data_IF_157641715067
#
_entry.id   IF_157641715067
#
_cell.length_a   1.000
_cell.length_b   1.000
_cell.length_c   1.000
_cell.angle_alpha   90.00
_cell.angle_beta   90.00
_cell.angle_gamma   90.00
#
_symmetry.space_group_name_H-M   'P 1'
#
loop_
_entity.id
_entity.type
_entity.pdbx_description
1 polymer ?
#
# COMPACT_ATOMS: atom_id res chain seq x y z
N UNK A 1 -10.58 6.13 -29.55
CA UNK A 1 -9.88 7.18 -29.47
C UNK A 1 -8.91 8.22 -28.35
N UNK A 2 -8.63 8.85 -27.84
CA UNK A 2 -7.89 9.29 -26.80
C UNK A 2 -8.76 9.57 -25.33
N UNK A 3 -10.03 10.27 -25.26
CA UNK A 3 -11.31 10.17 -24.28
C UNK A 3 -11.80 9.06 -24.15
N UNK A 4 -11.94 8.21 -25.07
CA UNK A 4 -12.40 7.06 -24.50
C UNK A 4 -11.73 6.07 -23.55
N UNK A 5 -10.49 5.80 -24.20
CA UNK A 5 -9.33 4.81 -23.28
C UNK A 5 -9.44 6.09 -21.81
N UNK A 6 -9.24 7.16 -21.81
CA UNK A 6 -9.14 7.82 -20.69
C UNK A 6 -10.59 7.46 -19.67
N UNK A 7 -11.56 7.46 -20.56
CA UNK A 7 -13.02 7.09 -19.67
C UNK A 7 -12.91 5.48 -18.77
N UNK A 8 -12.64 4.79 -19.96
CA UNK A 8 -12.02 3.03 -19.72
C UNK A 8 -11.11 3.16 -18.53
N UNK A 9 -9.86 3.72 -18.35
CA UNK A 9 -8.94 3.77 -17.10
C UNK A 9 -9.71 4.18 -16.21
N UNK A 10 -10.18 5.52 -16.32
CA UNK A 10 -10.98 6.20 -15.23
C UNK A 10 -11.56 5.13 -14.89
N UNK A 11 -12.81 4.24 -15.21
CA UNK A 11 -13.90 3.30 -15.09
C UNK A 11 -12.85 2.64 -14.24
N UNK A 12 -11.95 1.20 -14.94
CA UNK A 12 -10.95 0.32 -13.88
C UNK A 12 -10.88 0.70 -13.47
N UNK A 13 -9.85 1.88 -13.09
CA UNK A 13 -9.12 2.44 -11.43
C UNK A 13 -9.99 2.67 -10.42
N UNK A 14 -11.43 2.67 -11.14
CA UNK A 14 -12.60 3.00 -9.67
C UNK A 14 -13.12 1.63 -9.32
N UNK A 15 -12.85 0.60 -9.79
CA UNK A 15 -12.91 -0.63 -9.16
C UNK A 15 -12.30 -0.83 -7.42
N UNK A 16 -13.57 -0.78 -6.72
CA UNK A 16 -13.56 -1.32 -5.27
C UNK A 16 -14.03 -3.12 -4.76
N UNK A 17 -13.61 -3.68 -5.29
CA UNK A 17 -14.09 -4.74 -4.72
C UNK A 17 -12.48 -5.31 -3.60
N UNK A 18 -13.17 -5.79 -2.47
CA UNK A 18 -12.50 -6.57 -1.61
C UNK A 18 -10.70 -7.11 -2.62
N UNK A 19 -10.04 -6.71 -2.15
CA UNK A 19 -8.59 -7.38 -2.68
C UNK A 19 -8.57 -8.53 -2.38
N UNK A 20 -7.62 -9.46 -2.76
CA UNK A 20 -7.25 -11.17 -2.76
C UNK A 20 -6.92 -11.20 -1.64
N UNK A 21 -6.76 -12.44 -0.75
CA UNK A 21 -6.10 -12.03 0.61
C UNK A 21 -4.97 -13.23 0.18
N UNK A 22 -4.54 -13.64 -0.94
CA UNK A 22 -3.42 -14.45 -1.49
C UNK A 22 -2.64 -13.30 -2.14
N UNK A 23 -0.94 -14.17 -1.75
CA UNK A 23 0.59 -13.20 -2.14
C UNK A 23 -0.25 -12.95 -3.71
N UNK A 24 0.25 -14.74 -3.87
CA UNK A 24 0.45 -15.04 -5.77
C UNK A 24 -0.64 -14.14 -6.54
N UNK A 25 -1.98 -13.86 -6.28
CA UNK A 25 -3.15 -13.34 -6.93
C UNK A 25 -2.50 -11.67 -6.37
N UNK A 26 -2.19 -11.14 -5.81
CA UNK A 26 -2.59 -9.90 -5.46
C UNK A 26 -0.88 -9.18 -6.08
N UNK A 27 0.03 -10.37 -6.16
CA UNK A 27 1.20 -10.20 -7.33
C UNK A 27 1.14 -9.98 -8.65
N UNK A 28 0.01 -10.90 -9.35
CA UNK A 28 -0.82 -10.52 -10.64
C UNK A 28 -1.07 -9.37 -10.65
N UNK A 29 -2.10 -9.14 -9.97
CA UNK A 29 -2.23 -7.60 -9.96
C UNK A 29 -1.77 -6.56 -9.93
N UNK A 30 -0.47 -6.80 -9.16
CA UNK A 30 0.86 -5.43 -9.43
C UNK A 30 0.88 -5.50 -10.46
N UNK A 31 1.39 -6.85 -11.34
CA UNK A 31 2.19 -6.96 -12.69
C UNK A 31 1.08 -6.57 -14.30
N UNK A 32 -0.31 -6.71 -13.63
CA UNK A 32 -1.51 -6.04 -14.33
C UNK A 32 -1.59 -4.47 -14.45
N UNK A 33 -1.09 -4.16 -13.11
CA UNK A 33 -1.02 -2.62 -12.98
C UNK A 33 0.79 -2.09 -13.69
N UNK A 34 1.36 -3.04 -13.31
CA UNK A 34 2.79 -1.67 -13.87
C UNK A 34 2.19 -1.87 -15.93
N UNK A 35 1.98 -3.07 -16.17
CA UNK A 35 1.26 -3.11 -18.10
C UNK A 35 0.74 -1.79 -17.83
N UNK A 36 -0.56 -1.72 -17.14
CA UNK A 36 -1.37 -0.62 -17.59
C UNK A 36 -0.53 0.74 -17.18
N UNK A 37 0.63 0.80 -16.34
CA UNK A 37 0.98 2.12 -15.86
C UNK A 37 2.07 2.49 -17.45
N UNK A 38 2.72 1.26 -17.96
CA UNK A 38 3.15 1.69 -19.16
C UNK A 38 2.42 2.13 -20.04
N UNK A 39 1.06 1.51 -20.30
CA UNK A 39 0.31 2.10 -21.32
C UNK A 39 -0.54 3.48 -21.00
N UNK A 40 -0.40 4.32 -19.82
CA UNK A 40 -0.62 5.45 -19.18
C UNK A 40 0.36 6.11 -19.74
N UNK A 41 1.76 5.71 -19.53
CA UNK A 41 2.75 6.64 -19.83
C UNK A 41 3.06 6.89 -21.38
N UNK A 42 2.21 5.50 -22.32
CA UNK A 42 2.45 5.88 -23.22
C UNK A 42 1.06 6.85 -24.06
N UNK A 43 -0.16 7.03 -23.21
CA UNK A 43 -1.30 8.02 -23.51
C UNK A 43 -0.64 9.23 -22.91
N UNK A 44 0.10 8.97 -22.09
CA UNK A 44 0.71 10.86 -22.03
C UNK A 44 1.38 11.24 -23.24
N UNK A 45 2.28 10.90 -23.90
CA UNK A 45 2.43 11.40 -25.43
C UNK A 45 1.26 11.99 -26.41
N UNK A 46 0.17 10.80 -26.29
CA UNK A 46 -0.74 11.49 -27.07
C UNK A 46 -1.78 12.20 -26.36
N UNK A 47 -1.55 12.53 -24.93
CA UNK A 47 -1.97 13.86 -24.20
C UNK A 47 -1.44 15.27 -24.55
N UNK A 48 0.14 15.03 -24.62
CA UNK A 48 0.83 16.02 -24.87
C UNK A 48 0.58 16.41 -25.99
N UNK A 49 0.35 15.78 -26.84
CA UNK A 49 0.31 16.26 -28.60
C UNK A 49 -0.47 16.81 -28.99
N UNK A 50 -2.17 16.48 -28.14
CA UNK A 50 -3.19 16.91 -28.25
C UNK A 50 -3.37 18.63 -27.50
N UNK A 51 -2.68 18.50 -26.70
CA UNK A 51 -2.47 19.24 -25.73
C UNK A 51 -1.64 21.18 -26.55
N UNK A 52 -0.50 20.83 -27.36
CA UNK A 52 0.16 20.64 -28.13
C UNK A 52 -0.49 21.96 -29.66
N UNK A 53 -1.35 20.51 -30.28
CA UNK A 53 -2.09 20.67 -31.13
C UNK A 53 -2.88 22.26 -30.80
N UNK A 54 -3.33 21.78 -29.45
CA UNK A 54 -4.63 22.88 -29.34
C UNK A 54 -3.78 24.45 -28.78
N UNK A 55 -2.66 24.34 -28.45
CA UNK A 55 -1.89 25.81 -28.08
C UNK A 55 -1.75 26.27 -29.55
N UNK A 56 -1.54 25.04 -30.71
CA UNK A 56 -0.98 26.06 -32.03
C UNK A 56 -1.96 26.67 -32.59
N UNK A 57 -2.96 25.77 -32.82
CA UNK A 57 -4.29 26.59 -32.62
C UNK A 57 -4.74 28.00 -32.18
N UNK A 58 -4.90 27.86 -30.68
CA UNK A 58 -5.03 29.02 -29.99
C UNK A 58 -4.15 29.99 -30.85
N UNK A 59 -2.85 30.35 -31.05
CA UNK A 59 -1.75 30.83 -31.37
C UNK A 59 -2.64 31.92 -32.94
N UNK A 60 -3.70 31.54 -33.68
CA UNK A 60 -4.41 31.77 -35.26
C UNK A 60 -5.55 31.47 -34.51
N UNK A 61 -6.12 31.15 -33.71
CA UNK A 61 -7.69 30.73 -33.79
C UNK A 61 -8.29 32.57 -33.63
N UNK A 62 -9.74 32.98 -34.15
CA UNK A 62 -11.14 33.92 -33.99
C UNK A 62 -10.88 34.03 -32.22
N UNK A 63 -11.17 35.05 -32.20
CA UNK A 63 -11.59 35.37 -30.63
C UNK A 63 -12.74 34.93 -29.79
N UNK A 64 -13.58 34.11 -30.65
CA UNK A 64 -14.66 33.59 -30.19
C UNK A 64 -14.42 32.16 -30.11
N UNK A 65 -13.34 31.61 -30.67
CA UNK A 65 -13.41 30.15 -30.60
C UNK A 65 -12.29 29.70 -29.17
N UNK A 66 -11.41 30.72 -28.71
CA UNK A 66 -10.35 30.98 -27.58
C UNK A 66 -10.89 30.42 -26.28
N UNK A 67 -11.89 30.61 -25.98
CA UNK A 67 -12.89 29.82 -24.87
C UNK A 67 -12.59 28.66 -24.70
N UNK A 68 -12.69 28.08 -26.12
CA UNK A 68 -13.67 27.15 -26.34
C UNK A 68 -12.38 26.12 -26.05
N UNK A 69 -11.42 26.48 -27.23
CA UNK A 69 -10.09 25.55 -26.83
C UNK A 69 -9.64 25.69 -25.85
N UNK A 70 -9.08 27.04 -24.88
CA UNK A 70 -8.70 26.36 -23.63
C UNK A 70 -9.17 25.55 -22.80
N UNK A 71 -10.41 25.33 -23.12
CA UNK A 71 -11.63 24.84 -22.41
C UNK A 71 -11.31 23.25 -22.58
N UNK A 72 -11.43 23.04 -23.72
CA UNK A 72 -11.06 21.61 -24.15
C UNK A 72 -9.27 20.97 -23.69
N UNK A 73 -8.49 21.93 -24.08
CA UNK A 73 -7.17 22.10 -23.25
C UNK A 73 -7.25 21.89 -21.92
N UNK A 74 -7.72 22.46 -21.15
CA UNK A 74 -7.73 22.27 -19.48
C UNK A 74 -8.48 20.91 -19.52
N UNK A 75 -9.69 20.52 -20.16
CA UNK A 75 -10.59 19.10 -19.26
C UNK A 75 -9.14 18.15 -19.81
N UNK A 76 -8.80 17.58 -20.44
CA UNK A 76 -7.65 16.71 -21.47
C UNK A 76 -6.84 16.62 -20.56
N UNK A 77 -6.10 17.93 -20.11
CA UNK A 77 -5.21 17.79 -19.02
C UNK A 77 -5.71 17.36 -17.67
N UNK A 78 -6.62 17.54 -17.51
CA UNK A 78 -7.14 17.59 -15.54
C UNK A 78 -7.58 15.81 -15.91
N UNK A 79 -8.29 15.24 -17.28
CA UNK A 79 -8.73 14.22 -16.49
C UNK A 79 -7.19 13.23 -16.69
N UNK A 80 -6.21 13.50 -17.19
CA UNK A 80 -4.75 13.00 -17.74
C UNK A 80 -4.00 13.11 -16.20
N UNK A 81 -3.89 14.51 -15.96
CA UNK A 81 -3.21 14.64 -14.70
C UNK A 81 -3.97 15.65 -13.65
N UNK A 82 -3.84 15.46 -12.69
CA UNK A 82 -4.93 16.56 -11.45
C UNK A 82 -4.14 17.69 -11.46
N UNK A 83 -4.07 18.51 -12.84
CA UNK A 83 -4.13 20.00 -12.92
C UNK A 83 -5.02 20.32 -12.03
N UNK A 84 -4.17 20.94 -10.65
CA UNK A 84 -4.94 22.24 -9.90
C UNK A 84 -4.93 23.11 -10.94
N UNK A 85 -6.52 23.96 -11.15
CA UNK A 85 -6.64 25.12 -11.79
C UNK A 85 -6.05 25.82 -10.86
N UNK A 86 -5.28 26.82 -11.96
CA UNK A 86 -4.75 27.79 -11.23
C UNK A 86 -5.60 28.80 -10.46
N UNK A 87 -5.07 29.43 -9.21
CA UNK A 87 -5.61 30.40 -8.50
C UNK A 87 -6.36 31.35 -9.46
N UNK A 88 -7.71 31.14 -9.26
CA UNK A 88 -8.91 32.24 -10.13
C UNK A 88 -8.08 33.48 -9.72
N UNK A 89 -7.20 34.28 -10.76
CA UNK A 89 -7.10 35.48 -10.28
C UNK A 89 -9.00 36.18 -10.63
N UNK A 90 -8.87 37.04 -9.74
CA UNK A 90 -9.69 37.83 -9.63
C UNK A 90 -9.82 38.93 -10.50
N UNK A 91 -10.49 38.32 -11.88
CA UNK A 91 -10.50 39.36 -12.94
C UNK A 91 -11.45 40.27 -12.27
N UNK A 92 -11.20 41.04 -11.09
CA UNK A 92 -11.79 42.79 -11.35
C UNK A 92 -12.22 43.32 -12.59
N UNK A 93 -13.34 43.01 -13.32
CA UNK A 93 -14.20 43.53 -13.55
C UNK A 93 -15.69 43.49 -13.53
N UNK A 94 -16.45 44.09 -14.45
CA UNK A 94 -18.26 44.09 -14.31
C UNK A 94 -18.66 42.71 -14.69
N UNK A 95 -19.27 41.44 -13.64
CA UNK A 95 -19.89 40.60 -13.80
C UNK A 95 -21.16 40.90 -14.79
N UNK A 96 -20.95 40.31 -16.09
CA UNK A 96 -21.95 40.70 -16.87
C UNK A 96 -22.31 38.87 -16.88
N UNK A 97 -23.74 38.69 -16.00
CA UNK A 97 -23.95 37.02 -16.09
C UNK A 97 -24.15 36.63 -17.36
N UNK A 98 -23.78 36.18 -18.35
CA UNK A 98 -24.62 35.04 -19.19
C UNK A 98 -24.44 33.48 -18.75
N UNK A 99 -25.91 33.37 -18.80
CA UNK A 99 -26.60 31.99 -18.34
C UNK A 99 -25.36 31.25 -19.32
N UNK A 100 -25.78 29.89 -18.88
CA UNK A 100 -25.07 28.82 -19.47
C UNK A 100 -23.90 28.22 -19.02
N UNK A 101 -24.25 26.62 -18.68
CA UNK A 101 -22.72 25.86 -18.64
C UNK A 101 -22.31 25.57 -16.91
N UNK A 102 -23.00 25.55 -16.02
CA UNK A 102 -22.55 24.67 -14.76
C UNK A 102 -22.61 23.55 -14.21
N UNK A 103 -21.86 22.51 -15.18
CA UNK A 103 -21.27 21.07 -14.77
C UNK A 103 -19.99 21.07 -15.02
N UNK A 104 -18.95 21.48 -13.99
CA UNK A 104 -18.04 21.31 -14.19
C UNK A 104 -17.81 20.74 -12.39
N UNK A 105 -18.69 20.41 -11.78
CA UNK A 105 -18.24 20.14 -10.20
C UNK A 105 -18.49 18.68 -9.45
N UNK A 106 -17.37 17.89 -9.88
CA UNK A 106 -16.64 16.35 -10.14
C UNK A 106 -15.95 15.94 -11.16
N UNK A 107 -14.68 16.28 -11.74
CA UNK A 107 -14.11 15.43 -12.21
C UNK A 107 -13.22 14.72 -11.23
N UNK A 108 -13.70 13.49 -11.15
CA UNK A 108 -12.89 12.60 -10.09
C UNK A 108 -11.56 13.08 -10.93
N UNK A 109 -10.67 12.90 -9.48
CA UNK A 109 -9.22 12.78 -9.88
C UNK A 109 -8.36 12.40 -11.08
N UNK A 110 -7.49 13.09 -11.21
CA UNK A 110 -7.00 12.51 -12.59
C UNK A 110 -6.67 10.81 -12.94
N UNK A 111 -6.05 10.01 -14.38
CA UNK A 111 -6.24 8.86 -14.51
C UNK A 111 -4.91 8.58 -13.48
N UNK A 112 -4.03 9.24 -13.40
CA UNK A 112 -2.31 9.24 -12.99
C UNK A 112 -2.67 9.14 -11.20
N UNK A 113 -3.30 10.21 -10.73
CA UNK A 113 -3.36 10.38 -8.90
C UNK A 113 -4.44 8.83 -8.98
N UNK A 114 -5.59 8.21 -9.56
CA UNK A 114 -6.22 6.71 -9.40
C UNK A 114 -5.30 6.10 -9.40
N UNK A 115 -4.20 5.94 -10.53
CA UNK A 115 -3.11 5.02 -10.62
C UNK A 115 -2.59 4.48 -9.37
N UNK A 116 -1.54 5.58 -9.13
CA UNK A 116 -0.59 5.95 -8.14
C UNK A 116 -1.55 5.42 -6.65
N UNK A 117 -2.77 5.90 -6.52
CA UNK A 117 -3.34 5.28 -5.45
C UNK A 117 -4.11 4.10 -5.54
N UNK A 118 -4.22 3.54 -6.47
CA UNK A 118 -4.71 2.00 -6.53
C UNK A 118 -3.37 0.85 -6.35
N UNK A 119 -2.47 1.41 -7.10
CA UNK A 119 -0.86 0.79 -6.64
C UNK A 119 -0.53 0.79 -5.03
N UNK A 120 -0.81 1.44 -4.33
CA UNK A 120 -0.33 2.17 -3.03
C UNK A 120 -1.42 1.03 -2.49
N UNK A 121 -2.62 1.00 -2.93
CA UNK A 121 -3.36 -0.30 -2.08
C UNK A 121 -3.11 -1.25 -2.35
N UNK A 122 -2.66 -1.74 -3.15
CA UNK A 122 -2.02 -3.47 -4.07
C UNK A 122 -0.67 -3.69 -2.94
N UNK A 123 0.09 -2.62 -3.23
CA UNK A 123 1.63 -2.93 -2.43
C UNK A 123 1.19 -2.66 -0.82
N UNK A 124 0.28 -1.85 -0.40
CA UNK A 124 0.02 -2.01 1.07
C UNK A 124 -0.31 -3.63 1.27
N UNK A 125 -1.16 -3.97 1.03
CA UNK A 125 -1.88 -5.36 0.82
C UNK A 125 -1.07 -6.70 1.30
N UNK A 126 -0.16 -6.23 -0.12
CA UNK A 126 0.89 -7.48 -0.32
C UNK A 126 1.71 -7.02 1.18
N UNK A 127 2.24 -6.00 1.38
CA UNK A 127 3.39 -6.19 2.72
C UNK A 127 2.21 -6.59 4.07
N UNK A 128 0.87 -5.99 3.90
CA UNK A 128 0.62 -6.92 5.44
C UNK A 128 0.23 -8.14 5.38
N UNK A 129 -0.25 -8.82 3.89
CA UNK A 129 0.15 -10.57 4.03
C UNK A 129 1.63 -11.55 3.91
N UNK A 130 2.13 -10.61 3.69
CA UNK A 130 3.99 -11.08 4.07
C UNK A 130 4.02 -10.71 5.49
N UNK A 131 4.15 -9.93 5.80
CA UNK A 131 4.09 -9.46 7.70
C UNK A 131 3.25 -10.46 8.27
N UNK A 132 2.03 -10.50 8.02
CA UNK A 132 1.10 -11.68 8.68
C UNK A 132 1.62 -13.11 8.42
N UNK A 133 2.41 -13.91 7.38
CA UNK A 133 3.15 -15.01 7.18
C UNK A 133 4.20 -14.88 8.25
N UNK A 134 5.44 -13.63 8.28
CA UNK A 134 5.76 -13.50 8.92
C UNK A 134 6.03 -14.36 10.20
N UNK A 135 4.87 -13.61 11.01
CA UNK A 135 4.07 -13.51 12.41
C UNK A 135 4.01 -14.79 12.61
N UNK A 136 2.92 -15.22 11.23
CA UNK A 136 2.81 -16.67 11.50
C UNK A 136 3.80 -18.25 11.79
N UNK A 137 5.00 -17.43 10.89
CA UNK A 137 5.86 -18.76 10.82
C UNK A 137 7.21 -18.39 12.20
N UNK A 138 6.87 -17.15 12.78
CA UNK A 138 7.75 -17.38 14.62
C UNK A 138 6.81 -18.02 15.20
N UNK A 139 5.12 -17.69 15.24
CA UNK A 139 4.43 -18.18 16.03
C UNK A 139 4.28 -19.55 16.08
N UNK A 140 4.38 -20.36 14.86
CA UNK A 140 4.77 -21.96 14.99
C UNK A 140 5.78 -22.49 15.72
N UNK A 141 6.93 -21.69 14.78
CA UNK A 141 8.42 -22.24 15.72
C UNK A 141 8.18 -22.03 17.12
N UNK A 142 7.99 -21.06 17.43
CA UNK A 142 7.81 -20.87 19.06
C UNK A 142 6.73 -21.59 19.55
N UNK A 143 5.66 -22.04 19.23
CA UNK A 143 4.84 -23.60 19.47
C UNK A 143 5.76 -25.17 19.57
N UNK A 144 6.34 -24.94 17.82
CA UNK A 144 7.31 -26.34 17.94
C UNK A 144 8.28 -26.46 19.25
N UNK A 145 8.70 -25.20 19.58
CA UNK A 145 9.84 -25.59 20.20
C UNK A 145 9.26 -25.47 21.76
N UNK A 146 8.74 -24.93 22.28
CA UNK A 146 7.53 -25.23 23.32
C UNK A 146 6.91 -26.55 23.77
N UNK A 147 6.21 -26.92 22.52
CA UNK A 147 6.07 -28.70 22.44
C UNK A 147 7.11 -29.61 22.50
N UNK A 148 8.29 -28.79 21.92
CA UNK A 148 9.44 -30.05 22.10
C UNK A 148 10.27 -29.86 23.53
N UNK A 149 10.36 -28.96 23.75
CA UNK A 149 10.58 -28.61 25.42
C UNK A 149 9.59 -29.52 26.70
N UNK A 150 8.53 -29.28 26.85
CA UNK A 150 7.74 -29.65 26.82
C UNK A 150 7.82 -31.03 27.23
N UNK A 151 7.80 -31.90 25.78
CA UNK A 151 8.03 -33.48 25.89
C UNK A 151 9.53 -33.88 26.55
N UNK A 152 10.29 -32.92 26.30
CA UNK A 152 11.92 -32.76 27.02
C UNK A 152 11.51 -33.24 28.46
N UNK A 153 10.60 -32.07 28.69
CA UNK A 153 10.42 -32.22 30.27
C UNK A 153 10.00 -33.24 31.14
N UNK A 154 8.75 -33.55 30.17
CA UNK A 154 8.14 -35.05 31.01
C UNK A 154 8.94 -36.24 30.43
N UNK A 155 10.04 -36.17 29.98
CA UNK A 155 10.79 -37.43 30.20
C UNK A 155 11.70 -37.30 31.34
N UNK A 156 12.23 -36.07 32.32
CA UNK A 156 12.44 -35.89 33.11
C UNK A 156 12.23 -37.26 34.70
N UNK A 157 13.06 -37.83 35.17
CA UNK A 157 12.28 -38.70 36.47
C UNK A 157 11.86 -37.67 37.59
N UNK A 158 10.77 -38.39 38.14
CA UNK A 158 10.02 -37.67 38.89
C UNK A 158 10.96 -36.83 40.11
N UNK A 159 10.63 -35.39 40.38
CA UNK A 159 11.63 -35.19 41.20
C UNK A 159 10.79 -35.87 43.14
N UNK A 160 12.51 -36.03 43.26
CA UNK A 160 12.27 -36.80 44.74
C UNK A 160 12.45 -36.03 46.20
N UNK A 161 12.42 -34.76 46.00
CA UNK A 161 12.62 -34.00 47.12
C UNK A 161 11.82 -32.63 46.52
N UNK A 162 11.02 -31.81 47.78
CA UNK A 162 9.82 -30.70 47.98
C UNK A 162 11.04 -29.60 47.72
N UNK A 163 12.07 -29.30 47.63
CA UNK A 163 12.95 -28.34 46.98
C UNK A 163 12.95 -28.22 45.64
N UNK A 164 13.34 -29.58 45.03
CA UNK A 164 13.37 -30.01 43.42
C UNK A 164 11.95 -29.41 42.70
N UNK A 165 10.84 -29.85 43.93
CA UNK A 165 9.15 -29.72 42.99
C UNK A 165 9.17 -28.00 43.41
N UNK A 166 9.39 -27.21 44.05
CA UNK A 166 9.21 -25.62 44.53
C UNK A 166 10.54 -24.94 43.25
N UNK A 167 11.63 -25.45 42.78
CA UNK A 167 12.24 -24.66 42.04
C UNK A 167 11.49 -25.14 40.37
N UNK A 168 11.52 -26.12 40.15
CA UNK A 168 10.27 -26.75 39.23
C UNK A 168 9.03 -25.82 38.67
N UNK A 169 8.54 -25.64 40.01
CA UNK A 169 7.04 -24.59 40.21
C UNK A 169 7.60 -22.75 39.70
N UNK A 170 8.29 -22.44 40.41
CA UNK A 170 9.03 -21.17 39.85
C UNK A 170 9.55 -20.82 38.72
N UNK A 171 10.12 -21.82 38.12
CA UNK A 171 10.85 -22.01 36.61
C UNK A 171 9.66 -22.24 35.95
N UNK A 172 8.43 -22.76 36.26
CA UNK A 172 7.08 -22.48 35.29
C UNK A 172 7.01 -21.56 35.12
N UNK A 173 6.23 -20.45 36.49
CA UNK A 173 5.57 -19.33 36.75
C UNK A 173 6.26 -18.15 35.86
N UNK A 174 7.92 -18.15 35.69
CA UNK A 174 8.45 -17.58 35.21
C UNK A 174 8.45 -17.38 33.58
N UNK A 175 8.45 -18.89 32.79
CA UNK A 175 8.00 -18.51 31.82
C UNK A 175 6.76 -17.68 30.61
N UNK A 176 7.57 -16.62 30.50
CA UNK A 176 7.35 -15.39 29.26
C UNK A 176 6.51 -16.16 27.98
N UNK A 177 5.37 -16.17 27.72
CA UNK A 177 4.65 -15.80 26.15
C UNK A 177 5.65 -15.18 25.59
N UNK A 178 6.27 -15.07 24.61
CA UNK A 178 6.90 -14.16 23.71
C UNK A 178 6.17 -13.13 23.88
N UNK A 179 6.62 -11.61 24.28
CA UNK A 179 6.11 -10.55 24.30
C UNK A 179 6.50 -9.60 23.17
N UNK A 180 6.67 -10.83 21.81
CA UNK A 180 7.45 -9.83 20.53
C UNK A 180 5.94 -9.43 20.02
N UNK A 181 4.38 -10.05 19.66
CA UNK A 181 3.89 -9.63 19.18
C UNK A 181 3.34 -8.22 19.65
N UNK A 182 4.37 -6.93 18.80
CA UNK A 182 3.75 -5.65 19.06
C UNK A 182 4.53 -4.13 18.88
N UNK A 183 5.84 -4.67 18.80
CA UNK A 183 7.09 -3.56 18.70
C UNK A 183 7.71 -3.48 17.57
N UNK A 184 7.88 -3.28 16.70
CA UNK A 184 8.48 -3.08 15.22
C UNK A 184 9.50 -2.00 15.50
N UNK A 185 10.44 -1.63 16.66
CA UNK A 185 12.05 -1.15 16.05
C UNK A 185 12.23 -1.84 15.15
N UNK A 186 12.19 -0.71 13.61
CA UNK A 186 13.10 -0.75 12.76
C UNK A 186 14.80 -1.12 12.84
N UNK A 187 15.25 -1.94 13.12
CA UNK A 187 16.82 -1.96 13.07
C UNK A 187 17.07 -3.34 13.91
N UNK A 188 17.95 -3.56 13.22
CA UNK A 188 18.81 -5.19 13.72
C UNK A 188 18.27 -6.86 14.19
N UNK A 189 18.89 -7.74 13.31
CA UNK A 189 18.41 -9.01 13.40
C UNK A 189 18.38 -9.48 14.93
N UNK A 190 17.28 -9.87 15.10
CA UNK A 190 16.80 -10.92 16.25
C UNK A 190 17.24 -11.82 15.89
N UNK A 191 18.40 -12.55 16.30
CA UNK A 191 18.06 -14.05 16.32
C UNK A 191 17.40 -14.35 16.96
N UNK A 192 16.87 -15.66 16.58
CA UNK A 192 16.34 -16.89 17.46
C UNK A 192 17.47 -16.75 18.91
N UNK A 193 16.52 -16.80 19.98
CA UNK A 193 17.87 -16.49 21.12
C UNK A 193 18.86 -18.26 20.69
N UNK A 194 19.88 -17.80 20.39
CA UNK A 194 20.89 -18.75 19.74
C UNK A 194 21.26 -20.06 20.70
N UNK A 195 20.91 -21.23 20.25
CA UNK A 195 20.57 -22.68 20.90
C UNK A 195 21.39 -22.61 22.01
N UNK A 196 22.65 -21.75 22.47
CA UNK A 196 23.50 -22.21 23.74
C UNK A 196 23.31 -21.37 24.99
N UNK A 197 22.28 -20.58 25.38
CA UNK A 197 22.45 -19.34 26.64
C UNK A 197 21.33 -20.06 27.92
N UNK A 198 20.59 -20.98 27.57
CA UNK A 198 19.65 -22.10 28.74
C UNK A 198 20.09 -22.98 29.25
N UNK A 199 21.46 -23.63 28.90
CA UNK A 199 22.17 -24.83 29.66
C UNK A 199 23.10 -24.71 30.47
N UNK A 200 23.14 -23.12 30.67
CA UNK A 200 25.03 -23.13 31.16
C UNK A 200 24.56 -22.64 32.72
N UNK A 201 23.47 -22.70 33.41
CA UNK A 201 23.30 -22.23 34.74
C UNK A 201 23.06 -23.51 35.66
N UNK A 202 23.32 -24.82 35.17
CA UNK A 202 23.25 -26.16 35.98
C UNK A 202 24.84 -26.34 35.98
N UNK A 203 25.79 -26.00 36.63
CA UNK A 203 26.99 -26.10 36.81
C UNK A 203 27.58 -25.44 37.79
N UNK A 204 26.96 -25.69 39.31
CA UNK A 204 28.02 -25.43 40.65
C UNK A 204 27.81 -26.50 41.39
N UNK A 205 29.12 -27.38 41.68
CA UNK A 205 28.31 -27.98 43.11
C UNK A 205 28.93 -27.00 44.51
N UNK A 206 27.84 -26.95 45.31
CA UNK A 206 28.16 -26.70 46.87
C UNK A 206 26.99 -26.93 47.41
#
# INVERSE_FOLDING_TARGET
>A
MLLEWLSEAEQSLRFRGALPDDAEALQSLIDAHKEFMKKVEEKRVDVNAAVGMGEVILAACHPDCITTIKHWITIIRARFEEVSPPPRRLCSGPVVRSDGGRHQRGWPRGVLTWAKQHQQRLESALSELVANAELLEELLAWIQWAETTLIQRDQEPTPQNIDQVKALISEHQVSPVPKTVGTRERGGGGSCPSMEETLTSLGSPY
#
